data_IF_236100984986
#
_entry.id   IF_236100984986
#
_cell.length_a   1.000
_cell.length_b   1.000
_cell.length_c   1.000
_cell.angle_alpha   90.00
_cell.angle_beta   90.00
_cell.angle_gamma   90.00
#
_symmetry.space_group_name_H-M   'P 1'
#
loop_
_entity.id
_entity.type
_entity.pdbx_description
1 polymer ?
#
# COMPACT_ATOMS: atom_id res chain seq x y z
N UNK A 1 -7.50 75.53 -6.02
CA UNK A 1 -8.53 74.63 -4.71
C UNK A 1 -9.47 74.06 -4.57
N UNK A 2 -9.02 72.65 -5.08
CA UNK A 2 -10.33 71.49 -4.97
C UNK A 2 -9.63 70.82 -4.42
N UNK A 3 -9.95 70.00 -2.99
CA UNK A 3 -9.52 68.92 -2.69
C UNK A 3 -10.08 67.81 -3.08
N UNK A 4 -9.21 66.46 -3.31
CA UNK A 4 -9.80 64.90 -3.69
C UNK A 4 -9.71 64.67 -2.73
N UNK A 5 -10.98 64.06 -2.34
CA UNK A 5 -11.57 63.14 -0.89
C UNK A 5 -11.08 61.78 -1.32
N UNK A 6 -10.32 61.38 -0.84
CA UNK A 6 -10.49 59.47 -0.37
C UNK A 6 -11.66 59.11 0.02
N UNK A 7 -12.23 57.88 -0.81
CA UNK A 7 -12.67 57.02 -0.25
C UNK A 7 -12.78 55.83 -0.63
N UNK A 8 -12.55 54.97 -0.18
CA UNK A 8 -11.86 53.56 -0.72
C UNK A 8 -12.69 52.85 -1.23
N UNK A 9 -12.67 52.12 -2.44
CA UNK A 9 -13.60 50.79 -3.02
C UNK A 9 -13.11 49.74 -3.93
N UNK A 10 -12.27 48.88 -3.89
CA UNK A 10 -12.01 47.77 -4.83
C UNK A 10 -10.67 47.55 -5.58
N UNK A 11 -9.44 47.92 -5.54
CA UNK A 11 -8.94 46.24 -5.26
C UNK A 11 -9.83 45.85 -7.20
N UNK A 12 -9.28 46.26 -8.23
CA UNK A 12 -9.40 45.45 -9.40
C UNK A 12 -7.59 45.51 -9.91
N UNK A 13 -6.89 44.93 -9.13
CA UNK A 13 -5.67 44.31 -9.69
C UNK A 13 -4.87 43.21 -9.49
N UNK A 14 -5.41 42.07 -9.09
CA UNK A 14 -5.46 40.85 -8.56
C UNK A 14 -6.25 39.55 -9.02
N UNK A 15 -6.62 39.50 -9.77
CA UNK A 15 -8.09 38.33 -10.28
C UNK A 15 -7.42 37.32 -11.22
N UNK A 16 -6.67 37.64 -12.11
CA UNK A 16 -6.50 36.97 -13.52
C UNK A 16 -5.35 35.66 -13.82
N UNK A 17 -4.80 35.82 -12.89
CA UNK A 17 -3.21 34.64 -11.81
C UNK A 17 -4.00 33.74 -11.25
N UNK A 18 -4.72 32.97 -11.42
CA UNK A 18 -5.02 31.95 -10.55
C UNK A 18 -5.35 30.61 -11.32
N UNK A 19 -4.56 30.84 -12.30
CA UNK A 19 -4.83 29.99 -13.64
C UNK A 19 -4.22 28.76 -13.38
N UNK A 20 -4.60 28.12 -12.92
CA UNK A 20 -4.16 26.33 -13.00
C UNK A 20 -3.10 25.96 -12.99
N UNK A 21 -2.97 25.63 -12.04
CA UNK A 21 -1.81 24.73 -11.16
C UNK A 21 -2.66 23.42 -11.61
N UNK A 22 -2.39 22.51 -12.94
CA UNK A 22 -2.73 21.60 -13.13
C UNK A 22 -2.44 20.51 -12.03
N UNK A 23 -2.85 20.20 -10.83
CA UNK A 23 -2.41 19.30 -9.67
C UNK A 23 -2.63 18.08 -10.60
N UNK A 24 -1.47 17.61 -11.23
CA UNK A 24 -1.58 16.19 -11.90
C UNK A 24 -1.20 15.23 -10.21
N UNK A 25 -1.91 15.15 -9.85
CA UNK A 25 -2.56 14.12 -8.43
C UNK A 25 -1.87 12.71 -9.21
N UNK A 26 -1.13 12.65 -9.31
CA UNK A 26 -0.49 10.63 -9.01
C UNK A 26 -0.97 10.38 -8.70
N UNK A 27 -2.71 9.73 -9.24
CA UNK A 27 -3.51 8.98 -8.43
C UNK A 27 -2.37 7.21 -8.34
N UNK A 28 -2.22 7.25 -7.22
CA UNK A 28 -1.40 6.27 -6.48
C UNK A 28 -2.10 5.93 -5.45
N UNK A 29 -1.97 4.47 -4.93
CA UNK A 29 -2.82 4.26 -3.19
C UNK A 29 -1.82 2.98 -2.81
N UNK A 30 -1.32 3.07 -1.71
CA UNK A 30 -0.79 1.97 -0.64
C UNK A 30 -1.54 1.11 -0.05
N UNK A 31 -1.39 -0.15 -0.01
CA UNK A 31 -2.08 -0.99 0.88
C UNK A 31 -1.11 -1.58 1.41
N UNK A 32 -1.51 -1.44 2.99
CA UNK A 32 -0.47 -2.07 4.36
C UNK A 32 -1.59 -3.47 4.76
N UNK A 33 -0.54 -4.53 4.82
CA UNK A 33 -0.83 -5.61 5.38
C UNK A 33 -0.06 -6.01 6.89
N UNK A 34 -0.58 -6.07 8.02
CA UNK A 34 0.76 -6.29 9.03
C UNK A 34 0.00 -7.64 9.50
N UNK A 35 0.91 -8.82 9.37
CA UNK A 35 0.86 -10.18 9.82
C UNK A 35 1.92 -10.65 10.48
N UNK A 36 1.52 -11.63 11.30
CA UNK A 36 1.98 -12.46 12.08
C UNK A 36 1.81 -14.09 11.90
N UNK A 37 3.08 -14.15 12.07
CA UNK A 37 3.24 -15.94 11.51
C UNK A 37 2.66 -16.92 13.05
N UNK A 38 2.22 -17.66 13.41
CA UNK A 38 2.30 -19.00 14.62
C UNK A 38 3.73 -19.36 14.68
N UNK A 39 3.15 -19.76 16.59
CA UNK A 39 4.37 -20.68 16.85
C UNK A 39 5.23 -19.81 18.13
N UNK A 40 5.93 -21.31 19.18
CA UNK A 40 6.72 -20.34 20.25
C UNK A 40 6.88 -18.90 20.12
N UNK A 41 7.68 -18.74 18.96
CA UNK A 41 8.75 -17.19 18.27
C UNK A 41 7.82 -16.70 17.35
N UNK A 42 6.72 -15.99 16.90
CA UNK A 42 5.96 -15.61 16.35
C UNK A 42 6.96 -14.90 15.02
N UNK A 43 6.78 -14.25 13.90
CA UNK A 43 7.75 -13.87 13.01
C UNK A 43 6.70 -13.12 12.64
N UNK A 44 6.93 -11.17 12.50
CA UNK A 44 5.84 -10.16 12.17
C UNK A 44 7.07 -9.64 10.99
N UNK A 45 5.88 -9.70 10.16
CA UNK A 45 5.90 -9.29 8.78
C UNK A 45 4.95 -8.34 8.50
N UNK A 46 5.34 -7.03 7.52
CA UNK A 46 4.55 -5.95 6.76
C UNK A 46 4.53 -6.18 5.14
N UNK A 47 3.20 -6.29 4.59
CA UNK A 47 3.70 -6.04 3.37
C UNK A 47 3.00 -4.39 2.74
N UNK A 48 3.76 -4.40 2.01
CA UNK A 48 3.25 -2.78 1.32
C UNK A 48 3.26 -3.23 -0.13
N UNK A 49 1.71 -2.70 -0.61
CA UNK A 49 1.26 -3.10 -1.94
C UNK A 49 0.81 -1.51 -2.57
N UNK A 50 1.79 -1.19 -3.54
CA UNK A 50 2.06 0.32 -4.16
C UNK A 50 1.56 -0.10 -5.20
N UNK A 51 0.03 1.05 -5.91
CA UNK A 51 -0.45 1.08 -7.29
C UNK A 51 -0.20 2.11 -8.00
N UNK A 52 0.07 1.94 -8.65
CA UNK A 52 0.11 3.55 -9.93
C UNK A 52 -0.84 3.55 -10.89
N UNK A 53 -1.58 4.19 -11.05
CA UNK A 53 -3.00 4.09 -11.75
C UNK A 53 -3.10 4.54 -13.49
N UNK A 54 -2.12 5.42 -12.88
CA UNK A 54 -2.14 6.39 -14.36
C UNK A 54 -1.25 5.22 -15.44
N UNK A 55 -0.09 4.39 -14.91
CA UNK A 55 1.01 3.13 -15.84
C UNK A 55 0.16 2.04 -15.51
N UNK A 56 -1.12 1.18 -14.76
CA UNK A 56 -1.04 0.31 -14.19
C UNK A 56 -0.18 -0.34 -14.08
N UNK A 57 0.62 0.05 -12.75
CA UNK A 57 1.87 -0.20 -12.33
C UNK A 57 1.77 -0.98 -11.08
N UNK A 58 2.64 -2.03 -10.58
CA UNK A 58 2.26 -2.43 -8.98
C UNK A 58 3.88 -2.33 -9.03
N UNK A 59 4.00 -2.11 -7.47
CA UNK A 59 5.22 -1.94 -6.74
C UNK A 59 4.98 -3.11 -5.45
N UNK A 60 6.11 -3.80 -4.54
CA UNK A 60 5.47 -4.00 -3.54
C UNK A 60 7.01 -3.99 -2.78
N UNK A 61 6.87 -3.70 -1.75
CA UNK A 61 8.33 -4.59 -0.87
C UNK A 61 7.00 -5.27 0.81
N UNK A 62 8.35 -6.05 1.24
CA UNK A 62 7.92 -6.81 2.50
C UNK A 62 8.79 -6.24 3.52
N UNK A 63 8.94 -6.02 4.73
CA UNK A 63 9.50 -6.14 6.04
C UNK A 63 9.65 -6.40 6.88
N UNK A 64 10.30 -7.09 7.30
CA UNK A 64 10.15 -8.46 8.74
C UNK A 64 10.57 -7.14 9.66
N UNK A 65 9.86 -7.09 10.98
CA UNK A 65 9.90 -6.62 12.08
C UNK A 65 11.61 -6.35 12.70
N UNK A 66 12.08 -7.09 12.71
CA UNK A 66 13.49 -7.13 13.11
C UNK A 66 14.56 -6.49 12.39
N UNK A 67 13.85 -6.19 10.75
CA UNK A 67 14.76 -6.11 9.97
C UNK A 67 15.18 -4.86 9.44
N UNK A 68 16.39 -4.25 8.98
CA UNK A 68 16.52 -2.79 8.59
C UNK A 68 16.08 -2.52 7.44
N UNK A 69 15.88 -3.54 6.56
CA UNK A 69 15.80 -3.52 5.11
C UNK A 69 14.37 -3.96 4.69
N UNK A 70 14.05 -3.27 3.79
CA UNK A 70 12.79 -3.81 3.55
C UNK A 70 12.87 -4.73 1.94
N UNK A 71 12.71 -5.71 1.77
CA UNK A 71 12.67 -6.77 0.39
C UNK A 71 11.64 -6.44 -0.48
N UNK A 72 12.05 -5.65 -1.23
CA UNK A 72 11.56 -5.85 -2.53
C UNK A 72 10.71 -6.79 -3.09
N UNK A 73 9.22 -7.09 -3.59
CA UNK A 73 8.80 -8.21 -4.08
C UNK A 73 8.39 -7.55 -5.83
N UNK A 74 8.30 -8.58 -6.46
CA UNK A 74 7.52 -8.40 -7.77
C UNK A 74 6.23 -9.15 -8.21
N UNK A 75 5.17 -8.54 -8.52
CA UNK A 75 3.66 -9.21 -8.98
C UNK A 75 4.20 -10.02 -10.28
N UNK A 76 3.63 -11.36 -9.86
CA UNK A 76 3.68 -12.75 -10.77
C UNK A 76 2.38 -12.74 -11.38
N UNK A 77 1.51 -12.99 -10.41
CA UNK A 77 0.02 -13.64 -10.66
C UNK A 77 -0.81 -12.56 -9.86
N UNK A 78 -2.13 -12.21 -10.35
CA UNK A 78 -3.28 -12.08 -9.38
C UNK A 78 -4.35 -12.59 -10.25
N UNK A 79 -5.49 -13.24 -9.36
CA UNK A 79 -6.79 -13.77 -10.08
C UNK A 79 -7.95 -13.34 -8.77
N UNK A 80 -9.21 -12.91 -9.02
CA UNK A 80 -9.95 -12.39 -8.66
C UNK A 80 -11.18 -13.81 -8.80
N UNK A 81 -11.93 -13.46 -7.80
CA UNK A 81 -12.99 -14.83 -7.48
C UNK A 81 -14.11 -13.98 -6.75
N UNK A 82 -15.50 -14.73 -7.68
CA UNK A 82 -17.03 -13.79 -6.97
C UNK A 82 -17.27 -14.70 -5.88
N UNK A 83 -17.40 -14.83 -4.94
CA UNK A 83 -17.39 -16.08 -3.90
C UNK A 83 -19.31 -16.17 -3.32
N UNK A 84 -19.72 -14.79 -3.42
CA UNK A 84 -21.20 -14.58 -3.38
C UNK A 84 -21.30 -13.19 -4.27
N UNK A 85 -22.43 -13.56 -5.17
CA UNK A 85 -22.66 -11.98 -5.68
C UNK A 85 -23.16 -10.50 -5.25
N UNK A 86 -23.41 -10.70 -3.61
CA UNK A 86 -23.42 -9.64 -3.01
C UNK A 86 -21.81 -9.40 -1.67
N UNK A 87 -21.01 -9.91 -2.29
CA UNK A 87 -19.69 -9.44 -1.59
C UNK A 87 -19.08 -9.25 -2.33
N UNK A 88 -17.40 -8.70 -1.97
CA UNK A 88 -16.51 -7.65 -2.44
C UNK A 88 -15.78 -9.52 -3.55
N UNK A 89 -15.24 -8.75 -4.61
CA UNK A 89 -14.39 -9.80 -4.71
C UNK A 89 -13.17 -10.01 -4.13
N UNK A 90 -12.74 -11.27 -4.31
CA UNK A 90 -12.00 -12.18 -3.14
C UNK A 90 -10.27 -11.91 -4.54
N UNK A 91 -9.27 -11.57 -4.03
CA UNK A 91 -8.80 -11.43 -4.62
C UNK A 91 -6.93 -12.26 -3.84
N UNK A 92 -6.34 -12.94 -5.04
CA UNK A 92 -5.55 -13.31 -4.56
C UNK A 92 -4.31 -13.11 -5.49
N UNK A 93 -2.66 -12.70 -4.74
CA UNK A 93 -1.86 -12.39 -4.94
C UNK A 93 -0.72 -12.95 -5.23
N UNK A 94 -0.10 -13.47 -6.26
CA UNK A 94 1.39 -14.05 -6.24
C UNK A 94 2.66 -12.87 -5.95
N UNK A 95 3.17 -13.16 -5.20
CA UNK A 95 4.95 -11.76 -5.32
C UNK A 95 6.05 -12.96 -5.12
N UNK A 96 6.80 -12.34 -5.99
CA UNK A 96 8.39 -13.15 -5.99
C UNK A 96 8.62 -12.04 -4.84
N UNK A 97 10.02 -12.71 -4.00
CA UNK A 97 10.98 -11.93 -3.45
C UNK A 97 12.20 -11.99 -4.29
N UNK A 98 12.90 -10.86 -3.63
CA UNK A 98 14.17 -10.74 -4.80
C UNK A 98 15.41 -9.83 -3.50
N UNK A 99 16.19 -11.08 -3.50
CA UNK A 99 17.17 -10.36 -2.80
C UNK A 99 18.52 -10.22 -3.70
N UNK A 100 19.10 -9.29 -3.51
CA UNK A 100 20.28 -9.37 -4.74
C UNK A 100 20.21 -9.17 -5.79
N UNK A 101 18.74 -9.13 -6.07
CA UNK A 101 18.93 -9.63 -7.98
C UNK A 101 18.38 -10.96 -8.29
N UNK A 102 18.03 -11.76 -7.05
CA UNK A 102 18.12 -13.23 -7.21
C UNK A 102 16.80 -13.46 -6.46
N UNK A 103 16.06 -14.66 -7.55
CA UNK A 103 14.42 -15.09 -6.93
C UNK A 103 14.88 -16.03 -5.74
N UNK A 104 14.40 -15.92 -4.33
CA UNK A 104 14.85 -16.07 -3.28
C UNK A 104 13.26 -17.09 -2.55
N UNK A 105 12.21 -16.53 -3.08
CA UNK A 105 11.03 -17.82 -2.62
C UNK A 105 9.64 -16.74 -2.85
N UNK A 106 8.37 -16.70 -2.74
CA UNK A 106 7.49 -16.35 -3.53
C UNK A 106 6.40 -16.15 -1.92
N UNK A 107 5.72 -15.29 -2.09
CA UNK A 107 4.40 -14.91 -1.10
C UNK A 107 3.22 -15.14 -2.41
N UNK A 108 2.25 -15.81 -1.21
CA UNK A 108 0.71 -15.56 -1.95
C UNK A 108 -0.05 -15.35 -0.91
N UNK A 109 -0.48 -13.81 -1.58
CA UNK A 109 -1.54 -13.03 -0.61
C UNK A 109 -2.95 -13.15 -0.80
N UNK A 110 -4.11 -13.60 0.21
CA UNK A 110 -5.50 -13.69 -0.24
C UNK A 110 -6.11 -12.60 0.83
N UNK A 111 -6.84 -11.79 0.07
CA UNK A 111 -7.65 -10.73 0.44
C UNK A 111 -8.95 -10.21 0.10
N UNK A 112 -9.96 -9.66 0.61
CA UNK A 112 -11.19 -9.38 0.56
C UNK A 112 -11.41 -8.12 0.92
N UNK A 113 -12.25 -7.32 0.45
CA UNK A 113 -12.47 -5.68 0.96
C UNK A 113 -11.36 -5.25 1.44
N UNK A 114 -11.48 -4.87 3.16
CA UNK A 114 -10.45 -4.48 3.64
C UNK A 114 -9.30 -5.43 4.59
N UNK A 115 -9.54 -6.50 4.30
CA UNK A 115 -9.31 -7.59 5.01
C UNK A 115 -8.29 -8.62 3.99
N UNK A 116 -7.47 -9.13 4.93
CA UNK A 116 -6.09 -10.13 4.48
C UNK A 116 -7.10 -11.64 5.35
N UNK A 117 -7.13 -12.58 4.19
CA UNK A 117 -7.70 -13.67 4.63
C UNK A 117 -6.29 -14.41 4.88
N UNK A 118 -4.98 -14.13 4.21
CA UNK A 118 -3.96 -15.22 4.45
C UNK A 118 -2.69 -14.77 3.65
N UNK A 119 -1.72 -15.13 4.16
CA UNK A 119 -0.04 -14.67 3.62
C UNK A 119 0.75 -16.10 3.89
N UNK A 120 0.78 -16.34 2.41
CA UNK A 120 2.03 -17.70 2.82
C UNK A 120 3.15 -17.26 2.35
N UNK A 121 4.22 -17.74 2.77
CA UNK A 121 5.53 -17.91 2.04
C UNK A 121 6.20 -18.84 1.57
N UNK A 122 7.04 -19.34 0.57
CA UNK A 122 7.62 -20.35 0.38
C UNK A 122 8.50 -19.64 0.12
N UNK A 123 10.26 -20.36 0.52
CA UNK A 123 11.47 -20.54 -0.04
C UNK A 123 11.38 -21.01 -1.35
N UNK A 124 12.58 -20.89 -2.06
CA UNK A 124 13.40 -21.66 -3.25
C UNK A 124 13.70 -23.28 -2.17
N UNK A 125 13.76 -23.68 -0.84
CA UNK A 125 14.20 -24.72 -0.86
C UNK A 125 12.85 -25.27 -0.29
N UNK A 126 11.83 -24.82 -0.38
CA UNK A 126 10.43 -25.20 0.11
C UNK A 126 9.89 -25.45 1.22
N UNK A 127 10.42 -24.55 2.12
CA UNK A 127 10.30 -23.61 3.64
C UNK A 127 9.38 -23.06 3.10
N UNK A 128 7.66 -23.56 4.06
CA UNK A 128 6.72 -22.54 3.72
C UNK A 128 6.76 -22.05 5.73
N UNK A 129 6.39 -20.43 5.11
CA UNK A 129 5.82 -19.88 6.44
C UNK A 129 3.97 -19.19 6.02
N UNK A 130 3.37 -19.72 7.13
CA UNK A 130 1.90 -19.35 7.52
C UNK A 130 1.94 -17.87 7.91
N UNK A 131 1.10 -17.04 7.64
CA UNK A 131 0.77 -15.83 8.64
C UNK A 131 -0.58 -15.28 8.41
N UNK A 132 -1.10 -14.56 9.61
CA UNK A 132 -2.22 -14.45 9.66
C UNK A 132 -2.55 -13.05 9.64
N UNK A 133 -3.28 -11.98 9.77
CA UNK A 133 -3.42 -10.79 9.33
C UNK A 133 -3.58 -10.39 11.45
N UNK A 134 -2.74 -9.01 11.57
CA UNK A 134 -2.28 -8.84 12.73
C UNK A 134 -3.08 -7.51 12.90
N UNK A 135 -4.50 -7.16 13.12
CA UNK A 135 -4.82 -6.16 13.64
C UNK A 135 -4.57 -5.25 14.25
N UNK A 136 -3.93 -6.10 15.44
CA UNK A 136 -3.47 -4.84 16.73
C UNK A 136 -2.53 -4.21 15.74
N UNK A 137 -2.03 -4.78 15.41
CA UNK A 137 -0.31 -4.27 14.59
C UNK A 137 -1.08 -2.65 14.05
N UNK A 138 -1.69 -2.75 13.41
CA UNK A 138 -2.09 -1.22 12.72
C UNK A 138 -1.87 0.12 13.51
N UNK A 139 -1.09 0.66 12.75
CA UNK A 139 -1.25 2.57 13.41
C UNK A 139 -3.20 2.86 13.09
N UNK A 140 -2.78 3.80 13.71
CA UNK A 140 -4.21 4.35 14.16
C UNK A 140 -5.03 4.65 12.45
N UNK A 141 -4.26 5.00 11.65
CA UNK A 141 -4.69 5.11 9.99
C UNK A 141 -4.67 3.60 8.88
N UNK A 142 -4.18 2.70 9.62
CA UNK A 142 -3.76 1.93 8.90
C UNK A 142 -2.67 2.38 7.68
N UNK A 143 -1.87 2.80 7.96
CA UNK A 143 -0.35 3.31 6.59
C UNK A 143 0.47 2.55 7.44
N UNK A 144 0.63 1.67 8.43
CA UNK A 144 1.85 1.20 8.76
C UNK A 144 1.90 0.14 9.98
N UNK A 145 2.64 -0.85 10.27
CA UNK A 145 2.70 -1.55 10.95
C UNK A 145 3.59 -1.15 12.50
N UNK A 146 2.88 -1.29 13.79
CA UNK A 146 3.61 -0.85 15.11
C UNK A 146 3.55 -2.18 15.79
N UNK A 147 4.53 -3.19 15.68
CA UNK A 147 4.78 -4.20 16.84
C UNK A 147 4.77 -4.13 17.92
N UNK A 148 4.46 -4.77 18.85
CA UNK A 148 4.24 -4.65 20.31
C UNK A 148 4.98 -5.97 21.25
#
# INVERSE_FOLDING_TARGET
>A
MERVNMTNKNIIFGVLVILSTNAYASEWSIDIGCFTSSGKKPINIKLSDMYFKKDNARVGYVKYENSHMAIPIALVKEYSEILAEDRPYQYTTVWNEMIQGKFNGSYTVISQGARYYGLTYINTRGKQVDFEENLSAYDAERKDCIWK
#
